data_IF_701856472077
#
_entry.id   IF_701856472077
#
_cell.length_a   1.000
_cell.length_b   1.000
_cell.length_c   1.000
_cell.angle_alpha   90.00
_cell.angle_beta   90.00
_cell.angle_gamma   90.00
#
_symmetry.space_group_name_H-M   'P 1'
#
loop_
_entity.id
_entity.type
_entity.pdbx_description
1 polymer ?
#
# COMPACT_ATOMS: atom_id res chain seq x y z
N UNK A 1 -4.93 2.81 -18.71
CA UNK A 1 -3.57 3.25 -17.72
C UNK A 1 -3.40 3.11 -16.51
N UNK A 2 -2.81 3.12 -15.90
CA UNK A 2 -2.66 3.04 -14.11
C UNK A 2 -2.38 4.21 -13.48
N UNK A 3 -2.36 4.60 -11.97
CA UNK A 3 -1.99 5.37 -11.04
C UNK A 3 -0.79 4.65 -10.59
N UNK A 4 0.69 5.78 -10.34
CA UNK A 4 1.16 5.64 -9.27
C UNK A 4 0.27 6.04 -8.03
N UNK A 5 1.31 4.80 -6.84
CA UNK A 5 0.50 4.59 -5.62
C UNK A 5 -0.27 6.17 -4.82
N UNK A 6 0.71 7.03 -5.00
CA UNK A 6 -0.09 8.60 -4.57
C UNK A 6 -0.72 9.05 -5.71
N UNK A 7 -1.39 8.40 -6.81
CA UNK A 7 -1.99 9.02 -7.71
C UNK A 7 -1.20 10.07 -8.71
N UNK A 8 0.40 10.65 -8.51
CA UNK A 8 0.71 11.73 -8.73
C UNK A 8 1.26 11.76 -10.46
N UNK A 9 1.36 10.63 -11.02
CA UNK A 9 1.59 10.00 -12.36
C UNK A 9 0.34 8.92 -12.65
N UNK A 10 0.31 8.82 -13.94
CA UNK A 10 -0.55 8.33 -14.78
C UNK A 10 -0.13 7.79 -15.83
N UNK A 11 0.29 6.55 -16.14
CA UNK A 11 0.17 6.13 -17.20
C UNK A 11 0.20 4.34 -17.46
N UNK A 12 1.03 3.64 -19.13
CA UNK A 12 1.00 2.12 -18.93
C UNK A 12 2.19 2.34 -17.92
N UNK A 13 1.98 0.99 -17.24
CA UNK A 13 3.34 -0.02 -16.00
C UNK A 13 4.36 0.58 -16.63
N UNK A 14 5.05 0.57 -17.68
CA UNK A 14 6.27 0.62 -18.61
C UNK A 14 6.76 1.69 -18.26
N UNK A 15 6.13 2.92 -18.59
CA UNK A 15 6.16 4.48 -18.16
C UNK A 15 6.48 4.60 -16.53
N UNK A 16 5.05 4.09 -15.49
CA UNK A 16 5.34 4.31 -14.03
C UNK A 16 6.62 3.73 -13.41
N UNK A 17 7.32 2.51 -13.94
CA UNK A 17 8.48 1.92 -13.82
C UNK A 17 9.84 2.48 -14.30
N UNK A 18 9.90 3.52 -15.38
CA UNK A 18 10.99 4.02 -15.76
C UNK A 18 10.91 5.14 -14.65
N UNK A 19 9.49 5.68 -14.40
CA UNK A 19 9.49 7.23 -13.57
C UNK A 19 10.17 6.47 -11.74
N UNK A 20 10.03 5.62 -11.56
CA UNK A 20 10.15 5.34 -9.95
C UNK A 20 12.01 4.72 -10.51
N UNK A 21 12.04 4.38 -11.16
CA UNK A 21 13.68 4.20 -11.20
C UNK A 21 14.21 5.79 -11.59
N UNK A 22 13.77 6.76 -12.21
CA UNK A 22 14.42 8.29 -12.15
C UNK A 22 14.42 8.55 -10.77
N UNK A 23 13.29 8.31 -9.94
CA UNK A 23 12.76 8.76 -8.37
C UNK A 23 14.26 7.99 -7.76
N UNK A 24 14.44 6.97 -7.94
CA UNK A 24 15.33 6.01 -7.15
C UNK A 24 17.10 6.55 -7.77
N UNK A 25 17.51 7.63 -8.82
CA UNK A 25 17.99 8.07 -8.82
C UNK A 25 18.37 7.65 -10.15
N UNK A 26 18.38 6.84 -11.24
CA UNK A 26 18.77 6.51 -12.38
C UNK A 26 18.72 7.86 -13.38
N UNK A 27 19.86 8.39 -14.06
CA UNK A 27 20.52 9.23 -14.97
C UNK A 27 19.18 8.27 -16.28
N UNK A 28 18.58 10.04 -17.01
CA UNK A 28 17.72 9.88 -18.23
C UNK A 28 18.77 9.35 -19.76
N UNK A 29 20.07 9.68 -18.96
CA UNK A 29 20.96 9.16 -20.25
C UNK A 29 21.27 7.75 -20.28
N UNK A 30 20.94 6.95 -19.46
CA UNK A 30 20.98 5.34 -18.69
C UNK A 30 20.02 4.62 -19.44
N UNK A 31 18.54 5.50 -19.29
CA UNK A 31 16.87 4.90 -20.10
C UNK A 31 17.23 5.44 -21.34
N UNK A 32 17.91 6.42 -21.94
CA UNK A 32 18.20 6.01 -23.66
C UNK A 32 18.21 5.34 -24.46
N UNK A 33 19.41 4.45 -23.39
CA UNK A 33 20.59 3.76 -24.06
C UNK A 33 19.62 2.28 -23.84
N UNK A 34 18.81 2.21 -22.53
CA UNK A 34 18.14 0.78 -22.45
C UNK A 34 16.81 1.16 -22.29
N UNK A 35 16.43 1.31 -23.85
CA UNK A 35 14.78 1.48 -23.99
C UNK A 35 13.76 0.43 -23.82
N UNK A 36 14.36 -0.62 -23.62
CA UNK A 36 13.25 -1.96 -23.28
C UNK A 36 13.22 -1.98 -21.58
N UNK A 37 14.24 -1.56 -20.67
CA UNK A 37 13.99 -1.25 -19.18
C UNK A 37 12.59 -1.30 -18.83
N UNK A 38 11.94 -0.13 -19.09
CA UNK A 38 10.35 0.24 -18.55
C UNK A 38 9.47 -1.19 -19.32
N UNK A 39 9.41 -1.49 -20.49
CA UNK A 39 8.74 -2.15 -21.40
C UNK A 39 8.99 -3.89 -20.48
N UNK A 40 10.18 -4.32 -20.42
CA UNK A 40 10.59 -5.42 -19.71
C UNK A 40 10.51 -5.62 -18.30
N UNK A 41 10.65 -4.86 -17.72
CA UNK A 41 9.75 -4.65 -16.29
C UNK A 41 8.07 -4.37 -16.21
N UNK A 42 8.08 -4.18 -16.80
CA UNK A 42 6.43 -3.79 -16.79
C UNK A 42 5.54 -5.51 -17.50
N UNK A 43 6.15 -5.80 -18.64
CA UNK A 43 5.69 -6.95 -18.56
C UNK A 43 6.15 -8.56 -17.36
N UNK A 44 7.21 -8.63 -16.89
CA UNK A 44 7.66 -8.78 -15.63
C UNK A 44 6.22 -8.96 -14.73
N UNK A 45 6.11 -7.56 -13.90
CA UNK A 45 5.40 -7.53 -13.36
C UNK A 45 3.61 -7.31 -13.54
N UNK A 46 3.55 -7.76 -14.96
CA UNK A 46 1.85 -8.29 -15.69
C UNK A 46 1.96 -9.76 -15.76
N UNK A 47 2.87 -10.40 -14.93
CA UNK A 47 2.67 -11.51 -15.05
C UNK A 47 1.75 -12.08 -13.66
N UNK A 48 1.06 -12.96 -14.01
CA UNK A 48 0.03 -13.27 -12.54
C UNK A 48 1.01 -13.74 -11.18
N UNK A 49 0.39 -13.00 -10.57
CA UNK A 49 0.90 -13.16 -8.71
C UNK A 49 0.67 -14.39 -8.49
N UNK A 50 1.82 -15.10 -8.35
CA UNK A 50 1.75 -16.56 -7.06
C UNK A 50 0.78 -15.98 -6.40
N UNK A 51 -0.17 -16.68 -6.03
CA UNK A 51 -1.02 -16.78 -5.27
C UNK A 51 -0.85 -17.83 -3.59
N UNK A 52 0.05 -18.16 -2.97
CA UNK A 52 0.32 -19.01 -1.96
C UNK A 52 -0.77 -18.35 -0.78
N UNK A 53 -1.24 -19.93 -0.88
CA UNK A 53 -2.33 -20.11 1.38
C UNK A 53 -1.68 -18.97 2.35
N UNK A 54 -2.56 -18.58 2.97
CA UNK A 54 -1.81 -18.57 4.09
C UNK A 54 -1.58 -19.40 4.70
N UNK A 55 -0.32 -19.18 5.68
CA UNK A 55 0.18 -20.50 6.12
C UNK A 55 -0.39 -21.27 7.22
N UNK A 56 -1.16 -20.20 7.82
CA UNK A 56 -1.70 -20.79 9.20
C UNK A 56 -3.25 -20.89 8.94
N UNK A 57 -3.78 -21.71 9.97
CA UNK A 57 -5.19 -21.76 10.15
C UNK A 57 -6.17 -21.37 9.65
N UNK A 58 -7.17 -21.20 8.74
CA UNK A 58 -8.38 -20.41 8.45
C UNK A 58 -9.71 -20.57 8.95
N UNK A 59 -10.40 -20.19 9.88
CA UNK A 59 -11.62 -19.97 10.20
C UNK A 59 -13.17 -19.73 8.86
N UNK A 60 -12.95 -20.64 8.20
CA UNK A 60 -13.59 -20.68 6.75
C UNK A 60 -14.98 -19.70 7.46
N UNK A 61 -16.02 -19.78 8.63
CA UNK A 61 -17.00 -19.45 8.97
C UNK A 61 -16.77 -17.99 9.73
N UNK A 62 -15.79 -17.90 9.96
CA UNK A 62 -15.41 -16.44 10.32
C UNK A 62 -15.27 -15.85 9.19
N UNK A 63 -14.55 -16.46 7.86
CA UNK A 63 -13.93 -15.83 7.08
C UNK A 63 -14.79 -15.42 5.94
N UNK A 64 -16.12 -16.39 5.78
CA UNK A 64 -17.42 -15.93 5.03
C UNK A 64 -18.31 -15.03 5.94
N UNK A 65 -18.51 -14.85 6.80
CA UNK A 65 -19.28 -13.70 7.71
C UNK A 65 -18.33 -11.96 7.64
N UNK A 66 -16.80 -12.10 7.32
CA UNK A 66 -16.28 -11.25 7.37
C UNK A 66 -16.48 -10.79 5.78
N UNK A 67 -15.94 -11.97 5.15
CA UNK A 67 -16.73 -11.18 3.18
C UNK A 67 -17.87 -10.15 3.22
N UNK A 68 -18.87 -10.74 4.13
CA UNK A 68 -19.35 -9.70 3.90
C UNK A 68 -19.50 -8.47 4.85
N UNK A 69 -18.75 -8.45 5.87
CA UNK A 69 -18.53 -7.16 6.18
C UNK A 69 -17.44 -6.26 5.20
N UNK A 70 -16.83 -6.87 4.81
CA UNK A 70 -15.59 -6.50 3.75
C UNK A 70 -16.31 -5.64 2.44
N UNK A 71 -17.38 -6.98 1.93
CA UNK A 71 -18.16 -6.29 0.87
C UNK A 71 -18.81 -4.55 1.16
N UNK A 72 -19.70 -4.56 2.14
CA UNK A 72 -20.01 -3.38 2.90
C UNK A 72 -19.76 -1.68 2.96
N UNK A 73 -18.36 -2.27 2.88
CA UNK A 73 -17.40 -0.77 3.00
C UNK A 73 -15.74 -1.05 2.66
N UNK A 74 -15.45 -1.82 2.33
CA UNK A 74 -14.10 -1.79 2.13
C UNK A 74 -13.75 -2.18 0.41
N UNK A 75 -15.05 -2.63 -0.35
CA UNK A 75 -14.77 -3.38 -1.51
C UNK A 75 -15.02 -1.99 -2.51
N UNK A 76 -15.32 -1.37 -1.72
CA UNK A 76 -15.78 -0.13 -2.57
C UNK A 76 -14.10 1.11 -2.93
N UNK A 77 -13.52 0.56 -2.13
CA UNK A 77 -12.13 1.26 -2.51
C UNK A 77 -11.08 0.21 -3.19
N UNK A 78 -11.02 -0.74 -2.63
CA UNK A 78 -10.27 -2.06 -2.70
C UNK A 78 -10.55 -3.21 -3.43
N UNK A 79 -11.89 -2.96 -4.44
CA UNK A 79 -12.24 -3.74 -5.02
C UNK A 79 -12.89 -4.64 -5.02
N UNK A 80 -13.63 -6.34 -5.64
CA UNK A 80 -14.04 -7.60 -5.47
C UNK A 80 -13.24 -8.45 -5.95
N UNK A 81 -13.57 -9.70 -4.59
CA UNK A 81 -12.55 -10.56 -5.27
C UNK A 81 -13.08 -12.16 -5.52
N UNK A 82 -12.78 -12.94 -6.26
CA UNK A 82 -12.64 -14.33 -6.62
C UNK A 82 -12.87 -15.20 -5.13
N UNK A 83 -12.92 -15.99 -5.42
CA UNK A 83 -12.42 -17.21 -3.90
C UNK A 83 -11.41 -17.52 -4.03
N UNK A 84 -10.79 -17.56 -4.95
CA UNK A 84 -8.95 -17.60 -5.05
C UNK A 84 -8.34 -16.44 -4.80
N UNK A 85 -8.79 -15.24 -4.63
CA UNK A 85 -8.32 -14.27 -3.79
C UNK A 85 -7.83 -13.33 -5.22
N UNK A 86 -8.24 -13.81 -5.76
CA UNK A 86 -7.68 -13.07 -7.41
C UNK A 86 -8.71 -11.75 -7.39
N UNK A 87 -8.29 -10.63 -8.19
CA UNK A 87 -9.35 -9.43 -7.81
C UNK A 87 -9.78 -9.34 -9.14
N UNK A 88 -11.02 -9.01 -9.34
CA UNK A 88 -12.47 -9.59 -9.79
C UNK A 88 -12.50 -7.97 -10.70
N UNK A 89 -12.83 -6.97 -9.97
CA UNK A 89 -13.11 -5.80 -10.59
C UNK A 89 -12.14 -4.75 -9.52
N UNK A 90 -12.13 -3.74 -9.99
CA UNK A 90 -11.27 -2.68 -9.26
C UNK A 90 -11.29 -1.61 -10.12
N UNK A 91 -11.72 -0.22 -9.05
CA UNK A 91 -12.00 1.10 -9.42
C UNK A 91 -10.48 1.54 -9.27
N UNK A 92 -9.75 2.06 -10.05
CA UNK A 92 -8.63 2.20 -9.70
C UNK A 92 -8.44 4.06 -9.63
N UNK A 93 -8.87 4.89 -8.49
CA UNK A 93 -8.96 5.69 -8.35
C UNK A 93 -7.73 6.50 -7.09
N UNK A 94 -7.84 7.94 -6.51
CA UNK A 94 -7.32 8.25 -5.58
C UNK A 94 -8.22 8.33 -4.45
N UNK A 95 -8.25 8.40 -3.45
CA UNK A 95 -9.27 8.62 -2.47
C UNK A 95 -8.86 9.85 -1.74
N UNK A 96 -9.35 11.02 -1.26
CA UNK A 96 -9.06 11.84 -0.84
C UNK A 96 -8.19 11.61 0.04
N UNK A 97 -6.84 12.64 0.70
CA UNK A 97 -6.67 12.49 1.71
C UNK A 97 -7.16 13.05 3.15
N UNK A 98 -8.29 13.58 3.09
CA UNK A 98 -9.25 13.84 4.09
C UNK A 98 -10.51 13.01 4.25
N UNK A 99 -10.71 11.60 4.07
CA UNK A 99 -11.74 10.64 4.20
C UNK A 99 -10.49 9.34 4.31
N UNK A 100 -9.33 9.56 3.92
CA UNK A 100 -8.45 8.17 4.49
C UNK A 100 -7.71 9.27 5.71
N UNK A 101 -7.44 10.19 6.39
CA UNK A 101 -7.08 10.61 7.06
C UNK A 101 -5.83 10.21 7.70
N UNK A 102 -4.69 9.47 6.78
CA UNK A 102 -3.84 8.96 7.01
C UNK A 102 -2.46 9.88 7.24
N UNK A 103 -1.34 9.74 7.44
CA UNK A 103 -0.22 10.60 7.08
C UNK A 103 -0.08 11.59 5.84
N UNK A 104 -0.44 12.61 5.92
CA UNK A 104 -0.42 13.51 4.35
C UNK A 104 1.25 14.71 4.06
N UNK A 105 2.35 13.66 4.79
CA UNK A 105 3.66 14.13 4.43
C UNK A 105 4.12 14.13 2.75
N UNK A 106 3.62 13.00 2.57
CA UNK A 106 3.78 12.36 1.07
C UNK A 106 2.93 13.36 -0.27
N UNK A 107 2.05 13.27 0.30
CA UNK A 107 1.68 14.16 -0.50
C UNK A 107 1.57 15.38 -0.48
N UNK A 108 1.78 16.34 0.76
CA UNK A 108 2.45 17.47 0.81
C UNK A 108 3.37 18.13 0.33
N UNK A 109 4.45 17.21 0.27
CA UNK A 109 5.82 17.22 -0.31
C UNK A 109 5.89 17.49 -1.87
N UNK A 110 4.75 17.50 -2.84
CA UNK A 110 4.45 17.62 -3.86
C UNK A 110 4.02 19.42 -3.99
N UNK A 111 5.31 20.03 -4.16
CA UNK A 111 5.25 21.54 -4.46
C UNK A 111 5.39 22.07 -5.88
N UNK A 112 4.60 23.17 -5.91
CA UNK A 112 4.51 23.58 -7.43
C UNK A 112 5.43 23.92 -7.83
N UNK A 113 6.60 23.86 -7.18
CA UNK A 113 7.78 24.10 -7.60
C UNK A 113 8.56 22.25 -8.30
N UNK A 114 8.21 21.54 -7.50
CA UNK A 114 8.50 20.45 -7.93
C UNK A 114 7.66 19.99 -8.75
N UNK A 115 6.52 20.09 -9.17
CA UNK A 115 5.34 20.01 -10.33
C UNK A 115 6.47 20.64 -11.25
N UNK A 116 6.84 22.11 -11.30
CA UNK A 116 7.21 22.77 -12.37
C UNK A 116 8.59 21.83 -12.60
N UNK A 117 9.31 21.35 -12.01
CA UNK A 117 10.26 20.97 -12.67
C UNK A 117 10.46 19.62 -12.84
N UNK A 118 9.60 18.31 -12.85
CA UNK A 118 9.12 17.29 -12.64
C UNK A 118 8.34 17.30 -14.38
N UNK A 119 7.87 18.23 -14.79
CA UNK A 119 7.40 18.46 -15.88
C UNK A 119 8.19 18.96 -17.38
N UNK A 120 9.17 19.91 -16.67
CA UNK A 120 10.23 20.55 -17.18
C UNK A 120 11.06 19.35 -18.42
N UNK A 121 10.78 19.60 -19.97
CA UNK A 121 11.18 19.10 -20.60
C UNK A 121 12.96 19.40 -20.66
N UNK A 122 13.01 20.13 -20.59
CA UNK A 122 14.70 20.74 -20.33
C UNK A 122 15.25 20.05 -18.89
N UNK A 123 14.75 19.21 -18.17
CA UNK A 123 15.31 18.43 -17.08
C UNK A 123 14.89 16.99 -17.01
N UNK A 124 13.18 16.72 -17.43
CA UNK A 124 12.94 15.37 -17.72
C UNK A 124 13.43 14.90 -18.98
N UNK A 125 13.13 15.70 -19.97
CA UNK A 125 13.21 15.19 -21.15
C UNK A 125 12.23 14.27 -21.83
N UNK A 126 11.35 14.74 -21.18
CA UNK A 126 9.55 14.36 -21.74
C UNK A 126 9.68 12.92 -20.80
N UNK A 127 10.29 12.14 -20.00
CA UNK A 127 9.89 10.94 -19.32
C UNK A 127 9.41 10.92 -17.91
N UNK A 128 8.77 12.32 -17.47
CA UNK A 128 8.05 12.30 -16.46
C UNK A 128 6.86 13.07 -16.64
N UNK A 129 5.65 12.76 -16.39
CA UNK A 129 4.74 13.45 -16.15
C UNK A 129 3.94 13.53 -14.70
N UNK A 130 4.10 14.67 -13.91
CA UNK A 130 3.75 14.82 -12.69
C UNK A 130 2.65 15.53 -12.18
N UNK A 131 1.29 15.13 -11.81
CA UNK A 131 0.50 16.24 -11.31
C UNK A 131 0.65 16.14 -9.49
N UNK A 132 -0.01 17.09 -8.65
CA UNK A 132 -0.67 16.71 -7.35
C UNK A 132 -1.38 16.07 -7.32
N UNK A 133 -1.23 14.90 -6.58
CA UNK A 133 -2.23 14.50 -5.99
C UNK A 133 -3.54 14.98 -5.08
N UNK A 134 -4.28 14.37 -4.87
CA UNK A 134 -5.26 14.79 -3.43
C UNK A 134 -5.18 13.76 -2.78
N UNK A 135 -4.64 12.57 -2.53
CA UNK A 135 -4.40 11.81 -1.26
C UNK A 135 -4.13 10.39 -1.78
N UNK A 136 -4.31 8.99 -1.89
CA UNK A 136 -3.59 7.91 -2.37
C UNK A 136 -4.51 6.98 -3.13
N UNK A 137 -3.82 6.11 -3.68
CA UNK A 137 -4.20 4.69 -4.31
C UNK A 137 -4.70 3.95 -3.20
N UNK A 138 -5.62 3.36 -3.32
CA UNK A 138 -5.98 2.21 -2.40
C UNK A 138 -5.42 0.64 -2.89
N UNK A 139 -4.51 0.05 -2.36
CA UNK A 139 -4.07 -1.27 -3.21
C UNK A 139 -5.08 -2.66 -3.19
N UNK A 140 -4.60 -3.35 -4.60
CA UNK A 140 -4.66 -4.38 -4.74
C UNK A 140 -4.57 -5.25 -3.43
N UNK A 141 -5.94 -5.96 -2.97
CA UNK A 141 -5.61 -6.32 -1.40
C UNK A 141 -5.27 -8.25 -1.77
N UNK A 142 -5.32 -8.41 -2.38
CA UNK A 142 -4.44 -9.87 -2.84
C UNK A 142 -3.29 -10.13 -2.61
N UNK A 143 -3.07 -11.38 -1.24
CA UNK A 143 -1.84 -11.77 -0.72
C UNK A 143 -1.87 -10.55 0.42
N UNK A 144 -2.80 -9.80 0.73
CA UNK A 144 -2.54 -8.78 1.42
C UNK A 144 -2.00 -9.40 3.29
N UNK A 145 -2.38 -10.97 3.25
CA UNK A 145 -1.81 -11.19 4.65
C UNK A 145 -0.22 -11.33 4.35
N UNK A 146 0.49 -11.22 3.10
CA UNK A 146 2.41 -11.45 3.46
C UNK A 146 2.86 -10.18 3.16
N UNK A 147 1.88 -8.60 3.35
CA UNK A 147 2.23 -7.65 2.63
C UNK A 147 2.36 -6.78 4.16
N UNK A 148 2.88 -7.44 4.96
CA UNK A 148 3.23 -6.29 6.33
C UNK A 148 4.57 -5.73 6.22
N UNK A 149 5.16 -4.13 6.91
CA UNK A 149 4.22 -3.64 7.60
C UNK A 149 3.26 -2.83 6.74
N UNK A 150 1.96 -2.40 6.91
CA UNK A 150 0.95 -1.75 6.44
C UNK A 150 1.23 -0.40 6.19
N UNK A 151 0.32 0.34 5.85
CA UNK A 151 0.36 2.01 5.18
C UNK A 151 1.09 2.23 4.28
N UNK A 152 1.38 3.34 3.38
CA UNK A 152 2.16 3.84 2.85
C UNK A 152 3.49 4.02 3.63
N UNK A 153 3.56 4.57 4.57
CA UNK A 153 5.09 4.44 5.68
C UNK A 153 5.22 3.72 6.15
N UNK A 154 4.61 2.08 6.26
CA UNK A 154 4.89 1.20 7.20
C UNK A 154 4.77 1.30 8.71
N UNK A 155 3.35 2.07 8.58
CA UNK A 155 3.15 2.75 10.18
C UNK A 155 2.37 2.26 10.91
N UNK A 156 1.66 0.34 10.46
CA UNK A 156 1.11 -0.12 10.87
C UNK A 156 1.78 -1.55 10.62
N UNK A 157 2.20 -2.51 11.99
CA UNK A 157 2.89 -3.56 11.66
C UNK A 157 1.97 -4.66 11.62
N UNK A 158 0.86 -4.76 11.96
CA UNK A 158 0.15 -6.00 11.30
C UNK A 158 -1.19 -5.33 11.33
N UNK A 159 -2.22 -6.16 10.87
CA UNK A 159 -3.67 -5.78 10.61
C UNK A 159 -4.27 -5.50 12.09
N UNK A 160 -4.05 -6.64 12.85
CA UNK A 160 -4.61 -6.27 14.03
C UNK A 160 -4.71 -4.57 14.88
N UNK A 161 -2.97 -4.05 14.79
CA UNK A 161 -2.96 -2.48 14.82
C UNK A 161 -3.42 -1.49 13.87
N UNK A 162 -3.84 -1.89 12.53
CA UNK A 162 -4.96 -1.47 11.52
C UNK A 162 -6.16 -1.52 12.27
N UNK A 163 -6.83 -2.96 12.82
CA UNK A 163 -7.89 -2.83 13.72
C UNK A 163 -8.16 -2.14 14.80
N UNK A 164 -7.34 -1.31 15.64
CA UNK A 164 -7.42 -0.54 16.51
C UNK A 164 -7.81 0.95 16.31
N UNK A 165 -8.53 1.64 16.63
CA UNK A 165 -9.12 2.79 16.70
C UNK A 165 -7.56 3.65 16.95
N UNK A 166 -8.14 4.85 15.50
CA UNK A 166 -6.74 5.49 15.17
C UNK A 166 -6.06 5.95 16.09
N UNK A 167 -6.71 6.77 17.01
CA UNK A 167 -6.28 7.59 18.88
C UNK A 167 -5.83 6.46 19.78
N UNK A 168 -5.65 5.06 19.37
CA UNK A 168 -5.25 3.67 20.32
C UNK A 168 -4.07 3.12 20.02
N UNK A 169 -3.73 3.94 18.23
CA UNK A 169 -2.24 3.29 18.31
C UNK A 169 -1.25 3.29 18.58
N UNK A 170 -0.15 2.32 18.85
CA UNK A 170 1.14 2.96 19.63
C UNK A 170 1.58 4.00 18.75
N UNK A 171 2.13 4.72 19.36
CA UNK A 171 2.83 5.76 18.56
C UNK A 171 4.35 6.03 18.30
N UNK A 172 5.31 4.53 19.33
CA UNK A 172 6.25 4.61 19.42
C UNK A 172 6.43 3.09 19.59
N UNK A 173 7.04 2.94 18.40
CA UNK A 173 7.76 0.89 18.90
C UNK A 173 8.86 0.20 18.01
N UNK A 174 8.74 -0.76 18.57
CA UNK A 174 9.83 -1.51 17.57
C UNK A 174 9.02 -2.58 16.92
N UNK A 175 9.92 -2.76 15.17
CA UNK A 175 9.50 -3.90 14.87
C UNK A 175 10.35 -4.95 14.79
N UNK A 176 10.08 -6.15 14.99
CA UNK A 176 11.26 -7.32 14.64
C UNK A 176 11.01 -7.80 13.09
N UNK A 177 11.82 -6.95 12.55
CA UNK A 177 11.77 -7.41 10.68
C UNK A 177 12.67 -8.52 10.50
N UNK A 178 13.56 -9.07 11.63
CA UNK A 178 14.26 -10.28 11.25
C UNK A 178 13.47 -11.70 12.00
N UNK A 179 11.93 -11.49 12.43
CA UNK A 179 11.56 -12.18 13.38
C UNK A 179 10.65 -13.26 12.59
N UNK A 180 9.77 -14.37 13.20
CA UNK A 180 9.30 -14.94 12.25
C UNK A 180 8.09 -13.87 12.67
N UNK A 181 7.45 -14.52 10.61
CA UNK A 181 5.86 -13.87 10.88
C UNK A 181 4.72 -14.23 12.03
N UNK A 182 3.59 -12.84 12.49
CA UNK A 182 3.34 -12.83 13.74
C UNK A 182 1.65 -13.49 12.41
N UNK A 183 1.61 -14.87 12.68
CA UNK A 183 0.46 -15.47 12.12
C UNK A 183 -0.94 -14.78 12.68
N UNK A 184 -0.91 -14.98 14.16
CA UNK A 184 -2.30 -14.60 14.95
C UNK A 184 -2.65 -12.88 14.52
N UNK A 185 -1.78 -12.00 14.66
CA UNK A 185 -2.19 -10.44 14.21
C UNK A 185 -2.18 -10.41 12.78
N UNK A 186 -0.93 -11.17 11.98
CA UNK A 186 -0.78 -11.22 10.40
C UNK A 186 0.14 -9.90 10.15
N UNK A 187 1.16 -9.78 10.42
CA UNK A 187 1.70 -9.08 10.30
C UNK A 187 3.01 -9.15 10.88
N UNK A 188 4.43 -7.99 11.57
CA UNK A 188 5.24 -8.02 12.00
C UNK A 188 5.31 -7.65 13.33
N UNK A 189 5.61 -8.89 14.33
CA UNK A 189 5.58 -8.72 15.74
C UNK A 189 6.17 -7.29 16.11
N UNK A 190 5.87 -6.45 17.14
CA UNK A 190 6.25 -5.66 17.64
C UNK A 190 6.86 -6.09 18.73
N UNK A 191 8.40 -5.90 18.81
CA UNK A 191 9.09 -6.32 20.27
C UNK A 191 10.33 -6.00 19.41
N UNK A 192 11.03 -5.12 20.40
CA UNK A 192 12.62 -5.01 20.19
C UNK A 192 13.35 -6.52 20.26
N UNK A 193 14.46 -6.45 19.31
CA UNK A 193 15.26 -7.19 19.09
C UNK A 193 16.29 -6.64 17.82
N UNK A 194 17.61 -7.38 17.99
CA UNK A 194 18.65 -6.97 16.82
C UNK A 194 18.36 -6.65 15.72
N UNK A 195 18.60 -5.61 15.47
CA UNK A 195 17.95 -5.15 13.62
C UNK A 195 16.67 -5.10 13.89
N UNK A 196 16.32 -4.39 14.89
CA UNK A 196 14.41 -4.43 14.75
C UNK A 196 14.32 -2.70 14.11
N UNK A 197 13.02 -2.97 13.70
CA UNK A 197 12.82 -1.29 12.95
C UNK A 197 12.63 -0.39 14.27
N UNK A 198 12.60 0.80 14.20
CA UNK A 198 12.33 1.90 15.75
C UNK A 198 11.19 2.57 15.02
N UNK A 199 10.41 2.63 15.06
CA UNK A 199 9.09 3.74 14.57
C UNK A 199 8.82 4.45 15.24
N UNK A 200 8.72 6.13 14.97
CA UNK A 200 8.27 6.79 15.94
C UNK A 200 7.57 8.10 15.23
N UNK A 201 6.61 8.16 15.62
CA UNK A 201 5.10 8.60 14.97
C UNK A 201 5.38 10.52 14.79
N UNK A 202 6.11 10.81 15.88
CA UNK A 202 6.18 12.29 16.31
C UNK A 202 7.66 13.10 15.29
N UNK A 203 7.73 11.96 14.36
CA UNK A 203 8.84 11.91 12.92
C UNK A 203 7.76 12.57 11.42
N UNK A 204 7.84 13.72 10.85
CA UNK A 204 7.76 13.88 9.93
C UNK A 204 7.00 12.70 9.02
N UNK A 205 5.96 12.22 8.34
CA UNK A 205 6.13 11.04 7.58
C UNK A 205 5.46 9.85 8.10
N UNK A 206 5.66 9.88 9.44
CA UNK A 206 5.91 8.42 10.50
C UNK A 206 4.04 8.17 11.13
N UNK A 207 3.10 9.45 10.44
CA UNK A 207 1.94 9.07 11.52
C UNK A 207 1.10 7.83 11.43
N UNK A 208 0.85 7.25 12.38
CA UNK A 208 0.03 5.89 12.61
C UNK A 208 -1.50 6.34 12.75
N UNK A 209 -2.16 7.31 12.54
CA UNK A 209 -3.55 7.54 12.28
C UNK A 209 -4.21 7.64 10.83
N UNK A 210 -5.32 7.93 10.69
CA UNK A 210 -6.06 7.26 9.05
C UNK A 210 -6.13 5.82 9.03
N UNK A 211 -7.47 5.71 8.30
CA UNK A 211 -7.86 4.70 7.32
C UNK A 211 -9.02 3.77 9.06
N UNK A 212 -9.67 4.36 9.62
CA UNK A 212 -10.51 3.83 10.62
C UNK A 212 -11.44 2.78 10.51
N UNK A 213 -11.79 2.35 8.83
CA UNK A 213 -12.72 1.89 8.39
C UNK A 213 -12.81 0.27 9.41
N UNK A 214 -11.70 -0.30 9.45
CA UNK A 214 -11.41 -1.90 9.99
C UNK A 214 -11.82 -1.44 11.17
N UNK A 215 -11.37 -0.51 12.12
CA UNK A 215 -11.43 -0.56 13.24
C UNK A 215 -13.02 0.02 13.82
N UNK A 216 -13.63 0.26 12.77
CA UNK A 216 -15.34 0.92 12.87
C UNK A 216 -15.89 -0.44 13.10
N UNK A 217 -15.60 -1.09 12.99
CA UNK A 217 -16.27 -2.60 12.88
C UNK A 217 -16.27 -3.52 14.34
N UNK A 218 -15.54 -2.44 15.08
CA UNK A 218 -14.93 -2.75 16.73
C UNK A 218 -14.85 -4.14 16.88
N UNK A 219 -15.74 -5.51 17.67
CA UNK A 219 -15.00 -6.85 17.73
C UNK A 219 -15.43 -7.31 16.06
N UNK A 220 -16.25 -7.31 15.62
CA UNK A 220 -16.31 -8.10 13.99
C UNK A 220 -15.34 -7.35 13.24
N UNK A 221 -14.34 -6.32 13.26
CA UNK A 221 -13.22 -6.46 12.54
C UNK A 221 -12.06 -7.92 12.06
N UNK A 222 -12.43 -8.65 13.61
CA UNK A 222 -11.84 -9.66 13.47
C UNK A 222 -12.38 -10.72 12.15
N UNK A 223 -13.21 -10.60 12.09
CA UNK A 223 -13.58 -11.68 11.23
C UNK A 223 -13.26 -10.83 9.55
N UNK A 224 -13.37 -9.80 9.44
CA UNK A 224 -12.66 -9.03 7.90
C UNK A 224 -11.47 -9.41 8.16
N UNK A 225 -10.52 -9.30 9.08
CA UNK A 225 -9.07 -10.06 9.13
C UNK A 225 -9.28 -11.77 8.51
N UNK A 226 -9.68 -12.10 8.90
CA UNK A 226 -10.13 -13.53 8.81
C UNK A 226 -10.68 -13.95 7.29
N UNK A 227 -10.98 -12.96 6.69
CA UNK A 227 -11.59 -12.78 5.62
C UNK A 227 -10.45 -12.31 4.66
N UNK A 228 -9.31 -11.68 5.42
CA UNK A 228 -8.52 -10.96 4.07
C UNK A 228 -7.03 -11.99 4.74
N UNK A 229 -6.73 -13.36 5.30
CA UNK A 229 -6.47 -14.13 5.06
C UNK A 229 -6.70 -14.86 4.49
N UNK A 230 -7.39 -14.74 3.40
CA UNK A 230 -8.10 -15.69 2.28
C UNK A 230 -7.57 -15.13 0.46
N UNK A 231 -7.41 -14.14 1.22
CA UNK A 231 -7.15 -13.12 -0.21
C UNK A 231 -5.47 -13.29 -0.76
#
# INVERSE_FOLDING_TARGET
>A
TTLSWDASQQGPIDLLVVEADIAAGVRIEWLEKHPFQGPSLGAYLRQPDPRPPFPGAIDRTKAERGKKLFDQVCADCHGHYAADGRIVDFDERAIPIADLGTDPTRLLAATEDFERAANDETLTRGYTKFRRGIGYVPPVLTNVWARAPYGHAGQWPSLAVLAMAPDKRPTTFFMDVSGLYDLENVGIAMREAPGSYHHDANNKGFAVGGHPFLSDFGPDAALVIEYLKTL
#
